data_IF_453709012930
#
_entry.id   IF_453709012930
#
_cell.length_a   1.000
_cell.length_b   1.000
_cell.length_c   1.000
_cell.angle_alpha   90.00
_cell.angle_beta   90.00
_cell.angle_gamma   90.00
#
_symmetry.space_group_name_H-M   'P 1'
#
loop_
_entity.id
_entity.type
_entity.pdbx_description
1 polymer ?
#
# COMPACT_ATOMS: atom_id res chain seq x y z
N UNK A 1 7.39 -22.64 -2.93
CA UNK A 1 7.13 -21.39 -3.92
C UNK A 1 6.84 -20.16 -3.50
N UNK A 2 7.35 -18.96 -3.65
CA UNK A 2 6.62 -17.86 -2.82
C UNK A 2 7.63 -17.17 -2.09
N UNK A 3 8.89 -17.05 -2.62
CA UNK A 3 10.06 -16.14 -1.92
C UNK A 3 9.95 -15.18 -2.50
N UNK A 4 9.30 -14.72 -3.85
CA UNK A 4 9.65 -13.38 -4.99
C UNK A 4 8.37 -12.89 -5.12
N UNK A 5 7.40 -12.98 -4.23
CA UNK A 5 5.88 -11.73 -4.59
C UNK A 5 6.40 -10.71 -4.09
N UNK A 6 6.10 -9.59 -4.87
CA UNK A 6 6.07 -8.17 -4.63
C UNK A 6 5.10 -7.70 -3.46
N UNK A 7 5.88 -7.15 -2.61
CA UNK A 7 5.22 -6.54 -1.40
C UNK A 7 5.00 -5.00 -1.29
N UNK A 8 3.76 -4.46 -1.29
CA UNK A 8 3.68 -2.78 -0.72
C UNK A 8 3.28 -3.23 0.30
N UNK A 9 4.02 -2.53 1.49
CA UNK A 9 3.42 -1.93 2.71
C UNK A 9 2.60 -0.75 2.86
N UNK A 10 1.68 -0.66 3.07
CA UNK A 10 0.84 0.69 3.32
C UNK A 10 0.93 1.68 4.80
N UNK A 11 0.80 2.43 5.26
CA UNK A 11 0.74 3.07 6.40
C UNK A 11 -0.10 4.44 6.74
N UNK A 12 -0.50 4.74 7.89
CA UNK A 12 -0.58 6.02 8.38
C UNK A 12 0.59 6.83 9.29
N UNK A 13 0.79 7.89 8.83
CA UNK A 13 1.50 8.84 9.67
C UNK A 13 1.02 9.52 10.66
N UNK A 14 -0.43 9.45 10.91
CA UNK A 14 -0.90 9.78 12.24
C UNK A 14 -1.57 8.62 12.64
N UNK A 15 -1.70 7.16 12.10
CA UNK A 15 -1.86 6.40 13.12
C UNK A 15 -1.62 5.58 14.52
N UNK A 16 -2.22 5.84 15.25
CA UNK A 16 -2.33 5.53 16.66
C UNK A 16 -2.30 4.57 17.40
N UNK A 17 -2.32 3.54 16.23
CA UNK A 17 -3.02 1.83 16.35
C UNK A 17 -1.62 1.21 16.30
N UNK A 18 -1.56 1.62 14.76
CA UNK A 18 0.05 0.99 14.49
C UNK A 18 0.93 2.68 13.72
N UNK A 19 1.86 2.32 14.63
CA UNK A 19 2.48 3.90 14.17
C UNK A 19 3.72 3.33 13.14
N UNK A 20 4.08 4.30 12.16
CA UNK A 20 4.61 3.90 10.71
C UNK A 20 5.80 3.61 10.69
N UNK A 21 6.56 3.78 11.83
CA UNK A 21 7.70 3.26 12.35
C UNK A 21 7.78 1.61 12.39
N UNK A 22 6.58 1.20 12.44
CA UNK A 22 6.30 -0.25 12.69
C UNK A 22 6.46 -1.13 11.43
N UNK A 23 5.44 -0.17 10.31
CA UNK A 23 5.77 -0.69 9.13
C UNK A 23 6.64 -0.77 8.23
N UNK A 24 7.52 0.40 8.64
CA UNK A 24 9.03 0.70 7.91
C UNK A 24 9.91 -0.40 8.52
N UNK A 25 9.60 -1.09 9.64
CA UNK A 25 10.50 -1.85 10.43
C UNK A 25 10.02 -3.34 10.01
N UNK A 26 9.41 -3.69 9.68
CA UNK A 26 8.30 -4.65 9.04
C UNK A 26 9.31 -4.73 7.45
N UNK A 27 8.96 -3.86 6.99
CA UNK A 27 10.04 -3.52 5.30
C UNK A 27 11.52 -4.19 5.66
N UNK A 28 12.17 -3.48 6.41
CA UNK A 28 13.80 -3.51 6.97
C UNK A 28 13.39 -4.90 7.43
N UNK A 29 12.84 -5.73 7.83
CA UNK A 29 12.99 -7.32 8.56
C UNK A 29 12.99 -8.07 7.28
N UNK A 30 11.51 -7.97 6.63
CA UNK A 30 11.69 -8.90 5.33
C UNK A 30 12.77 -9.15 4.31
N UNK A 31 13.01 -7.51 3.98
CA UNK A 31 14.30 -7.64 3.09
C UNK A 31 15.51 -8.19 3.81
N UNK A 32 15.99 -8.14 4.92
CA UNK A 32 16.81 -8.99 5.62
C UNK A 32 16.69 -10.67 5.82
N UNK A 33 15.31 -10.92 5.87
CA UNK A 33 15.16 -12.34 5.58
C UNK A 33 15.53 -12.73 4.01
N UNK A 34 15.35 -12.26 2.98
CA UNK A 34 14.95 -12.20 1.69
C UNK A 34 14.12 -12.79 0.84
N UNK A 35 12.95 -12.21 1.96
CA UNK A 35 11.69 -12.67 1.34
C UNK A 35 12.26 -10.87 -0.27
N UNK A 36 10.92 -10.97 -1.01
CA UNK A 36 10.85 -10.59 -2.52
C UNK A 36 11.12 -8.74 -2.50
N UNK A 37 10.97 -8.49 -3.79
CA UNK A 37 10.77 -6.79 -3.74
C UNK A 37 9.45 -6.61 -2.65
N UNK A 38 10.20 -5.80 -1.35
CA UNK A 38 9.11 -5.27 0.00
C UNK A 38 9.12 -3.95 -0.25
N UNK A 39 8.25 -2.81 -0.48
CA UNK A 39 8.05 -1.73 -0.49
C UNK A 39 7.31 -0.86 0.61
N UNK A 40 7.54 0.27 1.15
CA UNK A 40 6.45 0.87 2.04
C UNK A 40 6.36 1.95 1.67
N UNK A 41 5.24 2.43 1.53
CA UNK A 41 4.54 3.93 2.16
C UNK A 41 3.88 4.51 2.62
N UNK A 42 4.13 5.87 3.16
CA UNK A 42 3.25 6.23 4.39
C UNK A 42 2.44 7.72 3.82
N UNK A 43 1.12 7.60 4.40
CA UNK A 43 -0.12 8.85 3.85
C UNK A 43 -0.11 9.70 5.57
N UNK A 44 -0.70 10.76 5.01
CA UNK A 44 -0.56 12.08 6.00
C UNK A 44 -2.26 11.48 7.40
N UNK A 45 -2.59 10.44 6.98
CA UNK A 45 -3.71 9.78 7.50
C UNK A 45 -3.85 9.00 8.69
N UNK A 46 -4.80 8.65 9.37
CA UNK A 46 -4.79 7.89 10.60
C UNK A 46 -5.08 6.34 10.02
N UNK A 47 -5.27 5.76 10.95
CA UNK A 47 -5.78 4.21 10.72
C UNK A 47 -6.49 3.94 10.05
N UNK A 48 -8.03 4.52 9.91
CA UNK A 48 -8.98 4.51 9.01
C UNK A 48 -8.85 5.63 7.73
N UNK A 49 -8.95 4.61 6.32
CA UNK A 49 -9.15 5.45 5.12
C UNK A 49 -10.68 5.72 4.95
N UNK A 50 -11.55 6.47 5.96
CA UNK A 50 -12.91 6.49 6.08
C UNK A 50 -12.98 7.37 7.61
N UNK A 51 -13.96 8.15 7.81
CA UNK A 51 -14.31 8.43 9.28
C UNK A 51 -15.22 6.61 10.17
N UNK A 52 -14.46 6.69 10.57
CA UNK A 52 -15.12 5.85 11.54
C UNK A 52 -16.61 6.09 11.70
N UNK A 53 -17.69 5.03 11.70
CA UNK A 53 -17.41 3.49 11.51
C UNK A 53 -17.46 3.17 10.05
N UNK A 54 -17.28 4.01 9.15
CA UNK A 54 -16.79 3.66 7.31
C UNK A 54 -18.28 2.61 6.92
N UNK A 55 -19.29 2.80 7.45
CA UNK A 55 -20.28 1.56 7.15
C UNK A 55 -21.14 2.31 6.16
N UNK A 56 -21.43 3.75 6.06
CA UNK A 56 -22.36 4.14 4.87
C UNK A 56 -21.26 4.81 3.78
N UNK A 57 -21.78 4.81 2.50
CA UNK A 57 -21.27 5.10 1.27
C UNK A 57 -20.77 6.34 1.39
N UNK A 58 -19.78 7.03 1.43
CA UNK A 58 -19.38 8.39 1.29
C UNK A 58 -18.21 9.05 0.40
N UNK A 59 -18.33 10.01 -0.15
CA UNK A 59 -16.91 10.48 -1.60
C UNK A 59 -15.60 10.04 -0.52
N UNK A 60 -15.06 10.14 -1.97
CA UNK A 60 -13.86 9.71 -1.37
C UNK A 60 -13.08 10.63 -0.70
N UNK A 61 -12.62 10.96 0.57
CA UNK A 61 -10.97 11.77 0.88
C UNK A 61 -10.34 11.74 0.33
N UNK A 62 -9.15 12.49 0.39
CA UNK A 62 -8.08 13.26 -0.43
C UNK A 62 -6.82 11.92 -0.27
N UNK A 63 -7.14 11.51 1.06
CA UNK A 63 -6.19 10.63 1.31
C UNK A 63 -6.29 9.01 1.17
N UNK A 64 -7.50 8.93 0.70
CA UNK A 64 -8.20 7.65 0.38
C UNK A 64 -7.35 7.37 -1.40
N UNK A 65 -7.93 8.85 -2.06
CA UNK A 65 -7.39 8.60 -3.54
C UNK A 65 -5.84 8.36 -3.82
N UNK A 66 -5.45 9.43 -2.46
CA UNK A 66 -3.97 8.88 -2.60
C UNK A 66 -3.23 7.87 -2.55
N UNK A 67 -4.15 6.76 -1.49
CA UNK A 67 -3.82 5.34 -1.36
C UNK A 67 -4.33 4.43 -2.82
N UNK A 68 -5.81 4.82 -3.36
CA UNK A 68 -5.70 4.33 -4.49
C UNK A 68 -4.74 4.44 -5.56
N UNK A 69 -4.01 5.70 -6.08
CA UNK A 69 -3.36 5.98 -6.92
C UNK A 69 -1.85 5.33 -6.86
N UNK A 70 -1.25 5.30 -5.67
CA UNK A 70 -0.26 4.22 -5.21
C UNK A 70 -0.51 2.73 -5.24
N UNK A 71 -1.61 2.56 -4.91
CA UNK A 71 -1.59 1.40 -5.17
C UNK A 71 -2.21 0.54 -6.48
N UNK A 72 -2.71 1.65 -7.78
CA UNK A 72 -3.28 1.55 -8.95
C UNK A 72 -1.59 1.33 -9.58
N UNK A 73 -0.59 2.51 -9.32
CA UNK A 73 0.95 2.29 -9.88
C UNK A 73 1.65 1.21 -9.75
N UNK A 74 1.76 0.73 -8.32
CA UNK A 74 2.49 -0.55 -8.03
C UNK A 74 1.37 -1.72 -8.49
N UNK A 75 0.70 -1.52 -8.87
CA UNK A 75 -0.25 -2.78 -9.59
C UNK A 75 0.71 -3.11 -10.99
N UNK A 76 0.40 -1.41 -11.72
CA UNK A 76 1.15 -1.55 -13.13
C UNK A 76 2.10 -1.83 -12.93
N UNK A 77 3.20 -1.46 -11.91
CA UNK A 77 4.46 -2.19 -12.06
C UNK A 77 5.10 -3.33 -11.97
N UNK A 78 3.95 -4.10 -11.40
CA UNK A 78 4.50 -5.30 -10.56
C UNK A 78 3.63 -6.63 -11.16
N UNK A 79 2.15 -6.25 -11.60
CA UNK A 79 1.14 -7.31 -12.09
C UNK A 79 0.97 -6.98 -13.48
N UNK A 80 0.35 -5.75 -14.05
CA UNK A 80 0.48 -5.63 -15.75
C UNK A 80 0.86 -6.71 -16.38
N UNK A 81 0.27 -7.31 -17.11
CA UNK A 81 1.01 -8.24 -18.45
C UNK A 81 0.95 -7.10 -19.56
N UNK A 82 2.38 -6.94 -19.80
CA UNK A 82 2.91 -6.27 -21.19
C UNK A 82 2.10 -6.55 -22.23
N UNK A 83 1.32 -8.30 -22.52
CA UNK A 83 0.53 -8.60 -23.51
C UNK A 83 -0.49 -8.46 -23.57
N UNK A 84 -1.27 -7.74 -22.74
CA UNK A 84 -2.95 -7.47 -22.25
C UNK A 84 -2.68 -5.88 -22.54
N UNK A 85 -1.84 -5.38 -23.28
CA UNK A 85 -2.09 -3.86 -23.06
C UNK A 85 -2.37 -3.73 -24.60
N UNK A 86 -3.58 -2.60 -24.66
CA UNK A 86 -4.60 -2.89 -26.21
C UNK A 86 -3.39 -1.87 -27.52
N UNK A 87 -3.07 -2.61 -28.51
CA UNK A 87 -2.56 -1.34 -29.40
C UNK A 87 -3.03 -0.38 -29.71
N UNK A 88 -2.37 0.72 -29.07
CA UNK A 88 -2.50 1.88 -29.32
C UNK A 88 -3.31 2.52 -30.85
#
# INVERSE_FOLDING_TARGET
>A
AGRDVPMLLVGGARDRVVPAREVTSLRDLLRRHGEGPVESTTFRMGHALAAEPGTEPRPPITEAVQVDTALTDWFRDHLADPAESPAA
#
